data_IF_436110414132
#
_entry.id   IF_436110414132
#
_cell.length_a   1.000
_cell.length_b   1.000
_cell.length_c   1.000
_cell.angle_alpha   90.00
_cell.angle_beta   90.00
_cell.angle_gamma   90.00
#
_symmetry.space_group_name_H-M   'P 1'
#
loop_
_entity.id
_entity.type
_entity.pdbx_description
1 polymer ?
#
# COMPACT_ATOMS: atom_id res chain seq x y z
N UNK A 1 3.04 21.11 23.33
CA UNK A 1 3.44 20.05 22.62
C UNK A 1 5.22 19.78 22.67
N UNK A 2 5.51 21.20 22.73
CA UNK A 2 6.92 21.67 23.05
C UNK A 2 7.56 21.24 24.47
N UNK A 3 6.35 20.99 25.57
CA UNK A 3 7.11 20.59 26.63
C UNK A 3 6.80 19.06 27.06
N UNK A 4 6.17 18.51 26.03
CA UNK A 4 5.78 16.62 25.87
C UNK A 4 7.10 16.73 25.05
N UNK A 5 8.03 16.99 24.44
CA UNK A 5 8.85 16.82 23.52
C UNK A 5 8.38 16.04 22.02
N UNK A 6 7.00 16.32 21.89
CA UNK A 6 6.26 15.51 20.59
C UNK A 6 6.12 16.05 19.47
N UNK A 7 6.87 16.67 19.37
CA UNK A 7 7.14 17.90 18.00
C UNK A 7 8.94 17.20 17.53
N UNK A 8 8.70 17.26 16.07
CA UNK A 8 9.98 16.35 15.14
C UNK A 8 10.76 16.97 15.70
N UNK A 9 11.99 16.55 16.17
CA UNK A 9 13.24 17.11 16.68
C UNK A 9 13.98 17.12 14.94
N UNK A 10 15.08 17.91 14.84
CA UNK A 10 16.08 17.60 13.60
C UNK A 10 17.21 16.46 14.17
N UNK A 11 17.16 15.38 12.82
CA UNK A 11 17.74 14.39 12.84
C UNK A 11 19.34 15.16 12.89
N UNK A 12 20.50 13.80 13.38
CA UNK A 12 21.68 13.73 13.39
C UNK A 12 22.33 14.47 11.95
N UNK A 13 21.24 14.56 10.82
CA UNK A 13 21.36 15.17 9.08
C UNK A 13 21.18 16.53 9.76
N UNK A 14 20.16 17.70 10.70
CA UNK A 14 19.71 18.66 10.48
C UNK A 14 18.78 18.76 10.04
N UNK A 15 17.91 17.59 9.56
CA UNK A 15 16.64 18.03 8.81
C UNK A 15 15.85 17.05 9.79
N UNK A 16 14.43 18.27 9.44
CA UNK A 16 13.11 17.50 10.36
C UNK A 16 12.55 15.96 9.45
N UNK A 17 12.76 15.25 9.72
CA UNK A 17 12.33 14.06 9.17
C UNK A 17 10.76 13.71 9.27
N UNK A 18 9.72 14.87 9.38
CA UNK A 18 7.96 14.61 9.43
C UNK A 18 7.99 16.14 8.11
N UNK A 19 8.78 16.61 7.63
CA UNK A 19 8.62 17.47 6.72
C UNK A 19 7.62 16.88 5.63
N UNK A 20 7.83 15.98 5.02
CA UNK A 20 6.77 15.11 4.24
C UNK A 20 5.71 15.18 4.32
N UNK A 21 5.28 15.35 5.87
CA UNK A 21 3.82 14.78 5.97
C UNK A 21 3.11 16.33 6.01
N UNK A 22 3.60 17.45 6.13
CA UNK A 22 2.84 18.20 5.22
C UNK A 22 1.82 18.35 4.01
N UNK A 23 1.78 17.16 3.32
CA UNK A 23 1.23 16.89 2.63
C UNK A 23 -0.10 16.35 3.30
N UNK A 24 -0.81 16.22 4.32
CA UNK A 24 -1.41 16.03 4.95
C UNK A 24 -1.61 17.32 6.22
N UNK A 25 -2.97 17.44 6.47
CA UNK A 25 -3.40 18.81 7.52
C UNK A 25 -4.38 17.66 8.41
N UNK A 26 -3.75 17.63 9.66
CA UNK A 26 -4.44 16.75 10.68
C UNK A 26 -6.02 17.61 11.29
N UNK A 27 -6.83 16.90 11.46
CA UNK A 27 -8.22 17.27 12.02
C UNK A 27 -9.05 17.33 11.19
N UNK A 28 -10.44 17.16 11.45
CA UNK A 28 -11.65 17.19 10.79
C UNK A 28 -11.70 18.74 9.52
N UNK A 29 -11.16 19.41 9.59
CA UNK A 29 -10.58 20.76 9.04
C UNK A 29 -9.85 20.71 7.78
N UNK A 30 -8.95 19.79 8.10
CA UNK A 30 -8.20 18.87 7.11
C UNK A 30 -8.82 18.23 6.01
N UNK A 31 -9.15 16.77 7.02
CA UNK A 31 -10.23 16.28 6.25
C UNK A 31 -11.33 16.74 5.26
N UNK A 32 -12.19 17.47 5.36
CA UNK A 32 -12.77 18.21 5.05
C UNK A 32 -12.35 18.66 3.52
N UNK A 33 -11.04 19.22 3.78
CA UNK A 33 -10.53 20.16 2.66
C UNK A 33 -10.20 18.77 1.79
N UNK A 34 -9.47 17.99 2.51
CA UNK A 34 -9.16 16.84 1.41
C UNK A 34 -10.29 16.69 0.58
N UNK A 35 -11.31 16.10 1.41
CA UNK A 35 -12.52 15.72 0.64
C UNK A 35 -13.36 16.29 -0.23
N UNK A 36 -13.35 17.92 -0.57
CA UNK A 36 -13.61 19.27 -1.23
C UNK A 36 -12.71 18.91 -2.62
N UNK A 37 -11.21 19.16 -2.13
CA UNK A 37 -10.38 18.64 -3.44
C UNK A 37 -10.09 17.87 -3.84
N UNK A 38 -11.02 16.46 -3.63
CA UNK A 38 -10.88 15.41 -4.32
C UNK A 38 -12.06 15.73 -5.19
N UNK A 39 -13.13 15.49 -4.81
CA UNK A 39 -14.53 15.92 -5.27
C UNK A 39 -14.57 17.20 -6.55
N UNK A 40 -13.78 18.10 -6.14
CA UNK A 40 -13.62 18.92 -7.35
C UNK A 40 -12.93 19.14 -8.28
N UNK A 41 -11.58 18.13 -8.63
CA UNK A 41 -10.73 17.64 -9.14
C UNK A 41 -10.02 16.14 -9.23
N UNK A 42 -10.10 15.44 -8.28
CA UNK A 42 -9.67 14.24 -8.66
C UNK A 42 -10.62 12.81 -8.91
N UNK A 43 -12.11 13.35 -8.58
CA UNK A 43 -13.24 12.48 -8.63
C UNK A 43 -13.36 12.11 -10.64
N UNK A 44 -13.29 13.67 -11.12
CA UNK A 44 -13.77 12.76 -12.53
C UNK A 44 -12.90 11.93 -13.23
N UNK A 45 -11.62 11.87 -12.99
CA UNK A 45 -10.37 10.57 -13.67
C UNK A 45 -10.18 9.59 -12.78
N UNK A 46 -11.25 9.58 -11.28
CA UNK A 46 -10.68 8.56 -10.44
C UNK A 46 -10.41 6.68 -10.62
N UNK A 47 -11.73 6.65 -11.74
CA UNK A 47 -11.81 5.32 -12.21
C UNK A 47 -10.75 4.93 -12.92
N UNK A 48 -10.43 5.77 -14.19
CA UNK A 48 -9.58 5.46 -15.25
C UNK A 48 -8.11 5.35 -14.41
N UNK A 49 -7.68 6.67 -13.61
CA UNK A 49 -6.67 7.28 -12.94
C UNK A 49 -6.66 6.79 -12.04
N UNK A 50 -7.16 5.56 -10.90
CA UNK A 50 -6.78 5.89 -9.21
C UNK A 50 -5.62 4.25 -9.48
N UNK A 51 -4.87 3.68 -10.31
CA UNK A 51 -3.63 3.01 -10.23
C UNK A 51 -2.69 4.13 -10.98
N UNK A 52 -2.50 5.38 -11.58
CA UNK A 52 -1.40 6.26 -11.57
C UNK A 52 -1.16 6.75 -10.49
N UNK A 53 0.07 6.03 -10.43
CA UNK A 53 1.01 7.02 -9.05
C UNK A 53 1.14 8.16 -9.61
N UNK A 54 1.58 8.37 -10.87
CA UNK A 54 2.20 9.60 -11.59
C UNK A 54 1.33 10.58 -11.72
N UNK A 55 -0.32 10.61 -11.49
CA UNK A 55 -1.18 11.29 -11.36
C UNK A 55 -1.57 11.97 -9.70
N UNK A 56 -2.25 12.42 -9.85
CA UNK A 56 -2.48 13.39 -8.36
C UNK A 56 -4.14 13.00 -8.52
N UNK A 57 -4.68 11.62 -8.26
CA UNK A 57 -5.98 11.28 -8.59
C UNK A 57 -6.83 10.54 -7.51
N UNK A 58 -5.99 10.72 -6.71
CA UNK A 58 -6.60 9.60 -5.01
C UNK A 58 -7.05 10.76 -4.26
N UNK A 59 -7.52 10.10 -3.36
CA UNK A 59 -8.26 11.86 -2.48
C UNK A 59 -7.83 11.74 -1.38
N UNK A 60 -6.63 11.17 -1.00
CA UNK A 60 -5.61 10.96 0.65
C UNK A 60 -6.38 11.44 1.90
N UNK A 61 -7.78 10.83 1.70
CA UNK A 61 -8.67 10.69 2.82
C UNK A 61 -8.16 9.59 4.11
N UNK A 62 -7.25 8.47 3.44
CA UNK A 62 -6.83 7.46 4.77
C UNK A 62 -6.41 7.43 5.72
N UNK A 63 -5.32 8.94 5.90
CA UNK A 63 -5.38 8.84 7.54
C UNK A 63 -6.29 9.83 8.29
N UNK A 64 -7.40 10.51 7.93
CA UNK A 64 -8.67 11.41 8.13
C UNK A 64 -9.42 10.01 8.47
N UNK A 65 -9.85 8.70 7.64
CA UNK A 65 -10.34 7.64 7.98
C UNK A 65 -9.77 7.22 8.99
N UNK A 66 -8.61 6.84 9.02
CA UNK A 66 -8.12 6.53 10.49
C UNK A 66 -8.41 6.71 11.84
N UNK A 67 -8.38 7.77 11.25
CA UNK A 67 -8.25 9.09 12.87
C UNK A 67 -9.97 9.74 13.02
N UNK A 68 -10.68 8.98 12.43
CA UNK A 68 -12.30 9.62 12.59
C UNK A 68 -12.61 10.66 12.47
N UNK A 69 -11.43 11.58 11.87
CA UNK A 69 -11.61 13.16 11.59
C UNK A 69 -12.98 13.26 10.54
N UNK A 70 -12.82 11.95 9.96
CA UNK A 70 -14.24 12.48 8.76
C UNK A 70 -14.95 10.77 8.78
N UNK A 71 -16.21 11.06 8.61
CA UNK A 71 -17.36 9.51 9.15
C UNK A 71 -17.21 9.38 7.19
N UNK A 72 -17.30 7.97 7.35
CA UNK A 72 -17.51 7.10 5.80
C UNK A 72 -18.83 8.13 5.62
N UNK A 73 -19.72 7.55 6.31
CA UNK A 73 -21.27 8.40 5.69
C UNK A 73 -21.43 9.95 5.56
N UNK A 74 -20.11 10.57 5.90
CA UNK A 74 -20.33 12.42 5.64
C UNK A 74 -19.61 12.59 4.02
N UNK A 75 -18.33 10.86 4.19
CA UNK A 75 -18.13 11.22 2.49
C UNK A 75 -19.10 10.89 1.31
N UNK A 76 -19.79 9.81 1.86
CA UNK A 76 -20.62 9.48 0.91
C UNK A 76 -22.06 10.23 0.47
N UNK A 77 -22.39 10.96 1.79
CA UNK A 77 -23.59 11.96 1.74
C UNK A 77 -22.85 13.23 0.63
N UNK A 78 -21.80 13.69 0.55
CA UNK A 78 -21.13 14.23 -0.07
C UNK A 78 -20.76 14.23 -1.72
N UNK A 79 -20.40 13.13 -1.47
CA UNK A 79 -20.56 12.41 -2.97
C UNK A 79 -21.69 12.42 -3.87
N UNK A 80 -23.01 11.75 -3.15
CA UNK A 80 -24.34 11.91 -3.34
C UNK A 80 -24.24 13.25 -3.87
N UNK A 81 -23.87 14.43 -3.45
CA UNK A 81 -24.73 16.07 -3.62
C UNK A 81 -24.19 15.66 -5.51
N UNK A 82 -22.93 15.97 -5.15
CA UNK A 82 -22.14 16.17 -6.63
C UNK A 82 -22.46 15.05 -7.53
N UNK A 83 -22.84 13.56 -7.33
CA UNK A 83 -23.52 13.28 -8.46
C UNK A 83 -24.59 13.66 -8.88
N UNK A 84 -25.57 13.62 -7.98
CA UNK A 84 -26.75 14.82 -8.45
C UNK A 84 -26.74 15.85 -9.49
N UNK A 85 -25.76 16.77 -8.94
CA UNK A 85 -25.89 17.91 -9.87
C UNK A 85 -24.93 17.86 -11.45
N UNK A 86 -24.44 16.23 -11.78
CA UNK A 86 -23.32 15.95 -12.09
C UNK A 86 -22.97 14.47 -12.90
N UNK A 87 -24.19 14.35 -13.85
CA UNK A 87 -24.56 12.61 -13.95
C UNK A 87 -23.09 12.31 -14.60
N UNK A 88 -22.26 12.77 -15.32
CA UNK A 88 -20.91 11.92 -15.47
C UNK A 88 -19.81 11.77 -14.64
N UNK A 89 -20.17 11.97 -13.11
CA UNK A 89 -19.35 11.84 -12.25
C UNK A 89 -19.78 9.90 -11.49
N UNK A 90 -21.41 9.72 -12.16
CA UNK A 90 -21.77 8.12 -11.57
C UNK A 90 -20.58 7.21 -11.63
N UNK A 91 -20.26 7.26 -12.84
CA UNK A 91 -19.20 5.94 -12.78
C UNK A 91 -17.56 5.98 -12.18
N UNK A 92 -16.97 7.45 -11.70
CA UNK A 92 -15.81 7.42 -10.90
C UNK A 92 -16.77 7.15 -9.36
N UNK A 93 -17.59 7.90 -9.45
CA UNK A 93 -18.19 7.68 -7.80
C UNK A 93 -18.60 6.53 -7.30
N UNK A 94 -19.30 5.98 -8.33
CA UNK A 94 -19.54 4.03 -8.10
C UNK A 94 -18.14 3.76 -7.58
N UNK A 95 -17.12 3.77 -8.41
CA UNK A 95 -16.11 3.09 -8.14
C UNK A 95 -15.47 3.38 -7.26
N UNK A 96 -15.60 5.04 -6.34
CA UNK A 96 -14.81 5.71 -5.26
C UNK A 96 -15.51 5.03 -4.20
N UNK A 97 -16.86 4.38 -4.54
CA UNK A 97 -17.33 3.93 -3.29
C UNK A 97 -16.87 2.46 -2.72
N UNK A 98 -16.58 1.67 -4.28
CA UNK A 98 -16.36 0.37 -4.09
C UNK A 98 -14.99 0.36 -2.88
N UNK A 99 -14.28 1.89 -3.65
CA UNK A 99 -12.78 1.15 -2.31
C UNK A 99 -13.14 1.77 -0.81
N UNK A 100 -13.96 2.91 -0.36
CA UNK A 100 -15.07 3.10 0.64
C UNK A 100 -15.29 1.44 1.14
N UNK A 101 -16.04 0.58 0.74
CA UNK A 101 -16.65 -0.61 0.76
C UNK A 101 -15.30 -1.60 0.80
N UNK A 102 -14.32 -1.60 0.46
CA UNK A 102 -13.27 -2.44 1.16
C UNK A 102 -12.73 -2.64 2.11
N UNK A 103 -12.47 -0.78 2.61
CA UNK A 103 -12.30 -1.06 4.04
C UNK A 103 -13.22 -1.23 4.89
N UNK A 104 -14.51 -1.08 4.60
CA UNK A 104 -15.82 -2.12 5.83
C UNK A 104 -15.23 -3.43 5.48
N UNK A 105 -15.27 -4.23 4.26
CA UNK A 105 -14.71 -5.30 3.83
C UNK A 105 -13.53 -5.94 5.07
N UNK A 106 -12.68 -5.21 5.06
CA UNK A 106 -11.76 -5.48 5.53
C UNK A 106 -12.03 -5.56 7.21
N UNK A 107 -12.63 -4.46 7.83
CA UNK A 107 -12.76 -4.44 9.14
C UNK A 107 -14.27 -5.78 9.35
N UNK A 108 -14.58 -6.00 8.70
CA UNK A 108 -15.26 -7.56 8.84
C UNK A 108 -14.67 -8.39 8.70
N UNK A 109 -13.71 -8.48 8.08
CA UNK A 109 -12.29 -9.50 8.31
C UNK A 109 -11.79 -9.78 9.43
N UNK A 110 -11.57 -8.35 10.00
CA UNK A 110 -10.79 -8.77 11.24
C UNK A 110 -12.00 -9.10 12.43
N UNK A 111 -12.93 -8.59 12.29
CA UNK A 111 -14.14 -9.25 13.49
C UNK A 111 -14.15 -10.65 13.26
N UNK A 112 -14.40 -11.14 12.14
CA UNK A 112 -14.41 -12.81 11.99
C UNK A 112 -12.79 -13.32 12.70
N UNK A 113 -12.14 -12.94 12.72
CA UNK A 113 -10.59 -12.99 12.72
C UNK A 113 -9.84 -11.78 13.20
N UNK A 114 -9.97 -11.85 14.82
CA UNK A 114 -9.22 -10.77 15.45
C UNK A 114 -7.62 -10.75 15.60
N UNK A 115 -7.56 -11.93 15.64
CA UNK A 115 -5.73 -12.11 15.31
C UNK A 115 -5.19 -11.84 13.76
N UNK A 116 -5.64 -11.10 12.57
CA UNK A 116 -5.76 -10.69 11.64
C UNK A 116 -4.11 -10.27 11.11
N UNK A 117 -3.37 -9.81 12.25
CA UNK A 117 -1.95 -9.05 12.14
C UNK A 117 -0.93 -10.36 12.51
N UNK A 118 -1.87 -10.94 12.64
CA UNK A 118 -0.43 -12.62 13.65
C UNK A 118 -0.70 -13.56 12.48
N UNK A 119 -2.15 -14.05 12.37
CA UNK A 119 -2.45 -15.22 11.92
C UNK A 119 -2.99 -15.27 10.21
N UNK A 120 -2.61 -16.27 9.51
CA UNK A 120 -3.16 -15.76 8.23
C UNK A 120 -4.86 -16.44 8.33
N UNK A 121 -5.54 -16.08 7.02
CA UNK A 121 -6.97 -16.50 7.47
C UNK A 121 -6.91 -17.74 6.62
N UNK A 122 -6.30 -18.19 5.76
CA UNK A 122 -6.28 -19.18 5.19
C UNK A 122 -5.61 -20.23 5.71
N UNK A 123 -4.98 -21.35 6.84
CA UNK A 123 -4.82 -21.68 7.25
C UNK A 123 -4.21 -23.15 6.70
N UNK A 124 -4.31 -22.77 5.09
CA UNK A 124 -3.45 -23.54 4.01
C UNK A 124 -1.39 -23.14 4.19
N UNK A 125 -1.64 -21.90 4.34
CA UNK A 125 -0.34 -21.15 5.13
C UNK A 125 0.74 -20.58 5.69
N UNK A 126 -0.17 -21.44 7.05
CA UNK A 126 0.65 -21.23 8.30
C UNK A 126 2.12 -22.44 7.96
N UNK A 127 2.66 -23.17 7.19
CA UNK A 127 3.61 -24.07 7.54
C UNK A 127 4.39 -23.46 5.67
N UNK A 128 3.90 -22.11 5.17
CA UNK A 128 4.75 -21.39 4.41
C UNK A 128 5.94 -21.60 4.13
N UNK A 129 6.97 -21.93 3.55
CA UNK A 129 8.62 -22.15 3.69
C UNK A 129 9.28 -20.05 3.35
N UNK A 130 8.53 -19.62 4.24
CA UNK A 130 9.31 -18.46 4.24
C UNK A 130 10.77 -18.41 4.55
N UNK A 131 11.30 -17.34 3.50
CA UNK A 131 12.78 -17.38 3.74
C UNK A 131 13.35 -16.19 5.08
N UNK A 132 14.57 -16.31 5.83
CA UNK A 132 14.50 -14.99 6.95
C UNK A 132 15.91 -15.01 6.06
N UNK A 133 15.58 -13.48 5.80
CA UNK A 133 16.70 -12.19 5.51
C UNK A 133 17.05 -11.15 5.42
N UNK A 134 17.36 -10.93 6.76
CA UNK A 134 17.60 -9.71 7.05
C UNK A 134 18.19 -8.63 6.49
N UNK A 135 19.25 -8.89 5.80
CA UNK A 135 19.63 -8.30 4.83
C UNK A 135 18.63 -7.78 3.20
N UNK A 136 17.51 -8.82 2.95
CA UNK A 136 17.10 -8.04 1.52
C UNK A 136 15.97 -7.70 2.17
N UNK A 137 15.46 -7.81 3.94
CA UNK A 137 14.60 -7.07 3.97
C UNK A 137 14.90 -5.56 4.46
N UNK A 138 15.83 -5.43 4.89
CA UNK A 138 16.52 -4.15 4.87
C UNK A 138 16.66 -3.30 3.42
N UNK A 139 17.09 -3.76 2.62
CA UNK A 139 17.33 -3.46 1.07
C UNK A 139 15.58 -3.01 0.60
N UNK A 140 14.75 -4.01 1.14
CA UNK A 140 13.32 -3.47 0.62
C UNK A 140 12.95 -2.61 1.36
N UNK A 141 13.15 -2.14 3.13
CA UNK A 141 12.52 -1.44 3.42
C UNK A 141 13.38 0.11 2.94
N UNK A 142 14.35 -0.34 2.74
CA UNK A 142 15.04 1.47 2.20
C UNK A 142 14.94 1.85 1.17
N UNK A 143 14.53 0.89 -0.14
CA UNK A 143 14.32 1.01 -1.31
C UNK A 143 15.34 1.17 -2.01
N UNK A 144 16.19 0.18 -1.56
CA UNK A 144 17.37 0.00 -2.46
C UNK A 144 17.99 -1.88 -2.87
N UNK A 145 16.28 -1.98 -3.82
CA UNK A 145 16.20 -3.20 -4.18
C UNK A 145 16.51 -3.36 -5.29
N UNK A 146 17.12 -2.50 -6.35
CA UNK A 146 17.37 -2.29 -7.70
C UNK A 146 16.64 -2.61 -8.61
N UNK A 147 14.92 -2.02 -7.99
CA UNK A 147 13.68 -1.94 -8.52
C UNK A 147 13.34 -0.83 -8.88
N UNK A 148 13.48 0.03 -9.68
CA UNK A 148 13.10 1.43 -9.77
C UNK A 148 11.48 1.70 -9.17
N UNK A 149 10.35 1.08 -9.40
CA UNK A 149 9.30 1.33 -9.00
C UNK A 149 8.92 0.83 -7.44
N UNK A 150 9.74 -0.28 -6.97
CA UNK A 150 9.56 -0.47 -5.52
C UNK A 150 10.34 0.23 -4.47
N UNK A 151 11.48 0.52 -5.02
CA UNK A 151 12.37 1.53 -4.24
C UNK A 151 11.83 3.31 -4.34
N UNK A 152 11.17 3.56 -5.35
CA UNK A 152 10.65 4.98 -5.32
C UNK A 152 9.05 4.63 -4.64
N UNK A 153 8.59 3.20 -4.40
CA UNK A 153 7.76 2.74 -3.42
C UNK A 153 8.30 3.23 -1.86
N UNK A 154 9.09 2.40 -1.39
CA UNK A 154 9.35 2.36 -0.05
C UNK A 154 10.21 3.95 0.41
N UNK A 155 11.09 4.50 -0.79
CA UNK A 155 11.04 5.94 -0.64
C UNK A 155 9.76 6.74 -0.23
N UNK A 156 9.10 6.68 -1.25
CA UNK A 156 8.11 7.69 -0.68
C UNK A 156 7.00 7.42 0.53
N UNK A 157 6.80 5.90 1.21
CA UNK A 157 6.45 5.60 2.22
C UNK A 157 7.19 6.62 3.97
N UNK A 158 9.14 6.31 3.18
CA UNK A 158 9.42 7.03 4.29
C UNK A 158 9.48 8.12 4.47
N UNK A 159 9.53 9.30 3.34
CA UNK A 159 9.13 10.64 3.36
C UNK A 159 7.86 11.04 3.36
N UNK A 160 7.22 10.29 3.17
CA UNK A 160 5.79 11.32 3.03
C UNK A 160 4.71 10.22 4.12
N UNK A 161 5.04 9.29 5.43
CA UNK A 161 4.09 8.44 5.52
C UNK A 161 2.95 8.27 5.24
N UNK A 162 3.08 8.09 3.59
CA UNK A 162 1.88 7.77 2.71
C UNK A 162 2.37 6.97 1.59
N UNK A 163 2.15 6.08 1.00
CA UNK A 163 2.36 5.27 -0.22
C UNK A 163 0.67 5.23 -1.15
N UNK A 164 0.68 5.08 -2.63
CA UNK A 164 0.27 4.97 -3.20
C UNK A 164 -0.25 3.08 -3.45
N UNK A 165 -1.86 3.42 -3.51
CA UNK A 165 -2.02 1.71 -3.25
C UNK A 165 -1.41 0.77 -4.29
N UNK A 166 -1.70 1.13 -6.10
CA UNK A 166 -0.46 0.06 -6.71
C UNK A 166 0.80 -0.27 -6.30
N UNK A 167 1.22 1.00 -5.36
CA UNK A 167 2.69 0.97 -5.14
C UNK A 167 2.60 -0.17 -3.97
N UNK A 168 2.02 -0.10 -3.00
CA UNK A 168 1.42 -0.50 -1.85
C UNK A 168 1.91 -1.93 -2.61
N UNK A 169 0.83 -2.34 -3.33
CA UNK A 169 0.63 -4.13 -4.03
C UNK A 169 1.76 -4.38 -4.31
N UNK A 170 2.33 -3.62 -5.26
CA UNK A 170 3.91 -3.92 -5.78
C UNK A 170 4.69 -4.00 -4.68
N UNK A 171 5.25 -2.90 -3.84
CA UNK A 171 5.88 -3.48 -2.96
C UNK A 171 5.82 -4.46 -2.24
N UNK A 172 4.83 -4.79 -1.28
CA UNK A 172 4.05 -6.08 -0.85
C UNK A 172 4.41 -7.22 -1.78
N UNK A 173 4.20 -7.18 -2.56
CA UNK A 173 4.22 -8.41 -3.71
C UNK A 173 5.91 -9.09 -3.92
N UNK A 174 6.89 -7.93 -3.87
CA UNK A 174 8.48 -8.03 -4.41
C UNK A 174 8.65 -8.41 -2.62
N UNK A 175 8.11 -8.01 -1.81
CA UNK A 175 8.84 -8.35 -0.63
C UNK A 175 8.41 -10.07 -0.10
N UNK A 176 7.26 -10.36 -0.03
CA UNK A 176 6.37 -11.89 -0.09
C UNK A 176 6.68 -13.14 -1.53
N UNK A 177 6.54 -12.37 -2.14
CA UNK A 177 6.65 -13.56 -3.55
C UNK A 177 8.02 -13.18 -3.78
N UNK A 178 9.15 -12.27 -4.51
CA UNK A 178 10.63 -12.08 -5.21
C UNK A 178 11.36 -12.50 -3.94
N UNK A 179 11.20 -11.94 -2.30
CA UNK A 179 12.20 -12.25 -1.66
C UNK A 179 11.85 -13.28 -0.56
N UNK A 180 10.09 -13.43 -0.96
CA UNK A 180 9.98 -14.57 -0.35
C UNK A 180 10.11 -14.58 1.33
N UNK A 181 9.80 -13.28 2.11
CA UNK A 181 10.01 -12.91 3.26
C UNK A 181 8.71 -12.91 3.96
N UNK A 182 8.28 -13.30 4.93
CA UNK A 182 7.17 -13.25 5.83
C UNK A 182 6.17 -12.00 5.64
N UNK A 183 4.66 -11.84 5.16
CA UNK A 183 4.19 -10.50 5.45
C UNK A 183 4.04 -10.36 6.40
N UNK A 184 4.36 -10.81 7.47
CA UNK A 184 4.35 -9.63 9.22
C UNK A 184 5.38 -9.33 8.96
N UNK A 185 6.45 -9.28 8.84
CA UNK A 185 7.42 -7.96 9.17
C UNK A 185 7.41 -6.84 7.87
N UNK A 186 6.47 -6.92 6.86
CA UNK A 186 6.22 -5.86 5.72
C UNK A 186 5.01 -5.57 6.91
N UNK A 187 4.25 -5.80 7.11
CA UNK A 187 3.27 -5.52 7.10
C UNK A 187 3.45 -4.65 9.06
N UNK A 188 3.99 -5.34 9.47
CA UNK A 188 4.55 -3.83 10.83
C UNK A 188 5.60 -2.89 10.64
N UNK A 189 6.34 -3.41 9.44
CA UNK A 189 7.19 -1.59 9.00
C UNK A 189 6.32 -1.50 8.09
N UNK A 190 5.06 -1.31 7.29
CA UNK A 190 4.38 -0.47 7.05
C UNK A 190 3.31 0.22 8.08
N UNK A 191 3.09 -0.65 9.43
CA UNK A 191 2.60 -0.06 10.57
C UNK A 191 3.23 1.09 10.96
N UNK A 192 4.43 0.70 11.37
CA UNK A 192 5.76 1.87 12.03
C UNK A 192 6.01 3.28 11.12
N UNK A 193 5.13 2.86 9.64
CA UNK A 193 5.73 4.22 8.65
C UNK A 193 4.75 4.94 7.95
N UNK A 194 3.46 3.74 8.19
CA UNK A 194 2.13 4.32 7.65
C UNK A 194 1.19 5.46 8.51
N UNK A 195 1.28 6.83 8.05
CA UNK A 195 -0.04 8.12 8.88
C UNK A 195 -1.36 7.13 8.61
N UNK A 196 -1.51 6.19 7.72
CA UNK A 196 -3.03 5.68 7.96
C UNK A 196 -2.60 3.90 8.12
N UNK A 197 -1.94 3.77 8.82
CA UNK A 197 -1.59 2.23 9.22
C UNK A 197 -3.57 1.96 10.22
N UNK A 198 -3.62 0.86 9.33
CA UNK A 198 -5.10 0.54 10.35
C UNK A 198 -5.03 -0.85 10.57
N UNK A 199 -5.86 -1.08 12.07
CA UNK A 199 -5.43 -2.88 12.08
C UNK A 199 -6.31 -3.64 11.56
N UNK A 200 -7.31 -3.07 10.55
CA UNK A 200 -8.11 -3.98 9.77
C UNK A 200 -7.59 -3.88 8.26
N UNK A 201 -7.27 -2.70 7.45
CA UNK A 201 -6.88 -2.50 6.47
C UNK A 201 -5.61 -2.97 5.95
N UNK A 202 -4.83 -3.06 6.70
CA UNK A 202 -3.30 -3.36 6.77
C UNK A 202 -3.18 -3.98 6.70
N UNK A 203 -3.45 -5.49 7.90
CA UNK A 203 -3.06 -6.98 7.46
C UNK A 203 -3.95 -7.64 6.28
N UNK A 204 -5.07 -6.93 6.47
CA UNK A 204 -6.05 -8.02 5.30
C UNK A 204 -5.33 -7.26 4.03
N UNK A 205 -5.16 -6.64 3.53
CA UNK A 205 -4.31 -6.13 2.34
C UNK A 205 -2.88 -6.99 2.25
N UNK A 206 -2.61 -6.98 2.80
CA UNK A 206 -1.21 -7.47 3.18
C UNK A 206 -1.40 -9.35 3.23
N UNK A 207 -1.82 -9.84 4.16
CA UNK A 207 -3.36 -11.15 3.36
C UNK A 207 -3.43 -11.25 2.16
N UNK A 208 -4.29 -10.20 1.54
CA UNK A 208 -4.65 -10.44 0.03
C UNK A 208 -3.77 -10.32 -0.96
N UNK A 209 -2.33 -9.36 -0.80
CA UNK A 209 -1.03 -10.09 -1.66
C UNK A 209 -0.56 -11.15 -1.43
N UNK A 210 -0.49 -11.78 -0.22
CA UNK A 210 0.18 -12.90 0.30
C UNK A 210 -0.43 -14.21 -0.31
N UNK A 211 -1.37 -14.01 -0.99
CA UNK A 211 -2.30 -15.27 -1.04
C UNK A 211 -3.19 -15.84 -0.04
N UNK A 212 -3.47 -15.71 1.18
CA UNK A 212 -3.15 -16.42 2.19
C UNK A 212 -4.72 -15.54 3.33
N UNK A 213 -5.54 -14.44 2.56
CA UNK A 213 -6.62 -13.79 2.58
C UNK A 213 -7.23 -14.40 2.28
N UNK A 214 -8.59 -13.93 3.06
CA UNK A 214 -10.41 -14.36 2.66
C UNK A 214 -10.78 -14.04 1.11
N UNK A 215 -10.43 -12.91 0.58
CA UNK A 215 -10.35 -13.06 -0.75
C UNK A 215 -8.80 -13.07 -2.04
N UNK A 216 -8.63 -13.40 -1.30
CA UNK A 216 -7.03 -13.23 -1.92
C UNK A 216 -6.81 -13.30 -3.44
N UNK A 217 -6.07 -12.30 -3.70
CA UNK A 217 -5.26 -12.63 -4.99
C UNK A 217 -4.49 -14.12 -5.11
N UNK A 218 -4.86 -14.62 -6.34
CA UNK A 218 -4.39 -15.78 -6.18
C UNK A 218 -3.05 -15.93 -6.55
N UNK A 219 -2.38 -17.21 -5.69
CA UNK A 219 -0.56 -16.71 -5.23
C UNK A 219 0.35 -16.74 -6.80
N UNK A 220 -0.20 -17.46 -7.52
CA UNK A 220 0.60 -17.65 -8.69
C UNK A 220 0.84 -16.16 -9.76
N UNK A 221 -0.10 -14.90 -9.16
CA UNK A 221 0.07 -13.63 -9.78
C UNK A 221 1.30 -13.27 -9.21
N UNK A 222 2.47 -13.56 -9.44
CA UNK A 222 3.74 -12.45 -9.26
C UNK A 222 3.96 -11.24 -10.04
N UNK A 223 3.61 -9.96 -9.37
CA UNK A 223 3.45 -8.99 -10.18
C UNK A 223 5.48 -8.87 -10.56
N UNK A 224 5.42 -8.94 -12.14
CA UNK A 224 6.37 -8.51 -12.46
C UNK A 224 6.96 -6.84 -12.13
N UNK A 225 7.83 -6.31 -11.53
CA UNK A 225 7.92 -4.85 -10.94
C UNK A 225 8.53 -4.01 -11.71
N UNK A 226 8.73 -4.61 -13.29
CA UNK A 226 9.25 -3.51 -14.60
C UNK A 226 7.82 -3.47 -15.11
N UNK A 227 7.04 -4.74 -15.93
CA UNK A 227 6.13 -4.50 -16.13
C UNK A 227 4.74 -2.97 -15.94
N UNK A 228 4.98 -4.12 -14.58
CA UNK A 228 4.26 -2.84 -13.54
C UNK A 228 4.64 -1.07 -13.81
N UNK A 229 5.58 -0.69 -13.72
CA UNK A 229 6.44 0.55 -14.40
C UNK A 229 6.21 0.61 -15.22
N UNK A 230 6.36 0.34 -16.36
CA UNK A 230 5.42 0.38 -18.25
C UNK A 230 4.03 1.24 -17.93
N UNK A 231 3.55 0.28 -17.11
CA UNK A 231 1.64 0.54 -17.33
C UNK A 231 1.64 1.33 -16.32
N UNK A 232 2.14 1.48 -15.11
CA UNK A 232 1.44 2.73 -14.33
C UNK A 232 2.08 4.19 -14.40
N UNK A 233 3.66 3.95 -14.74
CA UNK A 233 3.80 5.34 -14.43
C UNK A 233 4.84 5.41 -15.70
N UNK A 234 4.50 5.30 -16.73
CA UNK A 234 5.01 5.09 -18.20
C UNK A 234 5.99 6.40 -18.23
N UNK A 235 5.91 7.56 -17.93
CA UNK A 235 6.69 8.41 -18.44
C UNK A 235 8.29 8.58 -16.87
N UNK A 236 7.91 7.77 -16.17
CA UNK A 236 8.46 7.99 -14.58
C UNK A 236 8.74 9.12 -14.10
N UNK A 237 7.68 9.49 -14.11
CA UNK A 237 7.01 10.75 -13.46
C UNK A 237 7.05 10.33 -11.79
N UNK A 238 6.50 9.44 -11.26
CA UNK A 238 6.96 8.91 -10.41
C UNK A 238 7.70 8.86 -9.34
N UNK A 239 8.50 7.68 -10.38
CA UNK A 239 9.96 7.26 -10.05
C UNK A 239 10.95 8.33 -9.86
N UNK A 240 10.56 9.17 -10.71
CA UNK A 240 12.03 10.12 -10.71
C UNK A 240 11.90 10.92 -9.42
N UNK A 241 10.56 11.51 -9.40
CA UNK A 241 10.10 12.28 -7.70
C UNK A 241 10.46 11.41 -6.54
N UNK A 242 10.18 9.99 -6.67
CA UNK A 242 10.90 9.50 -5.11
C UNK A 242 12.00 8.83 -4.84
N UNK A 243 12.63 8.86 -6.46
CA UNK A 243 14.25 7.92 -6.35
C UNK A 243 14.86 8.64 -7.51
N UNK A 244 15.49 9.60 -7.25
CA UNK A 244 16.37 10.49 -8.31
C UNK A 244 16.95 9.71 -9.02
N UNK A 245 17.57 9.84 -10.65
CA UNK A 245 18.59 9.11 -11.29
C UNK A 245 19.84 9.59 -10.21
N UNK A 246 20.91 8.98 -10.14
CA UNK A 246 21.76 9.85 -9.23
C UNK A 246 22.93 10.38 -9.85
N UNK A 247 22.56 11.23 -11.28
CA UNK A 247 23.22 11.65 -12.15
C UNK A 247 24.04 10.23 -13.52
N UNK A 248 24.81 10.41 -13.92
CA UNK A 248 25.60 9.38 -15.19
C UNK A 248 25.75 7.92 -13.90
N UNK A 249 25.22 7.78 -13.19
CA UNK A 249 25.64 6.78 -12.06
C UNK A 249 24.48 5.81 -12.80
N UNK A 250 24.86 4.82 -13.38
CA UNK A 250 23.77 3.32 -13.19
C UNK A 250 23.14 2.82 -11.97
N UNK A 251 21.66 2.79 -12.43
CA UNK A 251 20.89 1.93 -11.58
C UNK A 251 21.52 1.12 -10.63
N UNK A 252 20.99 0.91 -9.39
CA UNK A 252 21.87 -0.60 -8.32
C UNK A 252 21.38 -1.50 -9.27
N UNK A 253 22.14 -2.80 -9.46
CA UNK A 253 21.81 -4.07 -10.16
C UNK A 253 20.64 -4.59 -8.91
N UNK A 254 19.73 -5.74 -9.72
CA UNK A 254 18.32 -6.36 -8.99
C UNK A 254 19.32 -6.89 -7.83
N UNK A 255 18.91 -6.88 -6.72
CA UNK A 255 19.23 -7.80 -5.74
C UNK A 255 18.77 -8.82 -5.29
N UNK A 256 17.77 -9.68 -6.69
CA UNK A 256 17.48 -10.84 -6.98
C UNK A 256 16.84 -10.83 -8.74
N UNK A 257 16.93 -11.68 -9.46
CA UNK A 257 16.62 -11.88 -11.17
C UNK A 257 14.82 -12.01 -10.55
N UNK A 258 14.07 -11.45 -11.96
CA UNK A 258 12.52 -11.70 -11.59
C UNK A 258 12.46 -13.29 -11.95
N UNK A 259 13.00 -13.62 -13.14
CA UNK A 259 12.75 -15.26 -13.74
C UNK A 259 13.23 -16.58 -12.38
N UNK A 260 13.89 -16.21 -11.81
CA UNK A 260 14.46 -16.80 -10.83
C UNK A 260 13.67 -16.44 -9.22
N UNK A 261 12.95 -15.56 -8.73
CA UNK A 261 12.65 -15.32 -7.72
C UNK A 261 10.87 -15.75 -8.10
N UNK A 262 10.36 -15.54 -9.21
CA UNK A 262 9.10 -15.90 -9.31
C UNK A 262 8.85 -17.44 -9.30
N UNK A 263 9.99 -18.41 -9.98
CA UNK A 263 9.82 -19.45 -10.29
C UNK A 263 10.06 -20.22 -8.68
N UNK A 264 11.03 -19.68 -7.79
CA UNK A 264 11.27 -20.30 -6.55
C UNK A 264 9.69 -20.09 -5.37
N UNK A 265 9.24 -18.76 -6.25
CA UNK A 265 7.59 -18.55 -4.81
C UNK A 265 6.36 -19.57 -5.77
N UNK A 266 6.48 -19.70 -6.87
CA UNK A 266 5.80 -20.65 -7.51
C UNK A 266 6.36 -22.37 -6.61
N UNK A 267 7.57 -23.01 -6.73
CA UNK A 267 7.60 -23.77 -6.00
C UNK A 267 7.64 -24.13 -4.61
N UNK A 268 7.59 -22.94 -3.92
CA UNK A 268 7.42 -22.34 -2.70
C UNK A 268 5.88 -23.14 -2.41
N UNK A 269 4.93 -22.83 -3.10
CA UNK A 269 3.69 -22.33 -3.19
C UNK A 269 2.67 -23.83 -3.48
N UNK A 270 3.70 -24.53 -4.38
CA UNK A 270 3.10 -26.07 -4.62
C UNK A 270 4.00 -26.81 -3.59
N UNK A 271 5.14 -26.59 -2.85
CA UNK A 271 5.38 -27.42 -1.58
C UNK A 271 4.60 -27.03 -0.38
N UNK A 272 3.74 -25.73 -0.04
CA UNK A 272 2.68 -25.44 0.56
C UNK A 272 1.40 -27.25 0.58
N UNK A 273 2.00 -28.07 1.67
CA UNK A 273 0.63 -29.18 1.69
C UNK A 273 -0.61 -28.13 1.16
N UNK A 274 -1.26 -28.80 0.44
CA UNK A 274 -2.71 -28.90 0.35
C UNK A 274 -3.06 -29.63 1.86
N UNK A 275 -3.43 -28.66 2.52
CA UNK A 275 -4.18 -28.87 3.98
C UNK A 275 -5.83 -29.96 3.43
N UNK A 276 -5.44 -31.42 3.53
CA UNK A 276 -6.47 -31.96 3.32
C UNK A 276 -7.60 -32.00 4.13
N UNK A 277 -8.54 -31.17 3.15
CA UNK A 277 -10.06 -31.31 3.93
C UNK A 277 -10.45 -33.29 3.75
N UNK A 278 -9.75 -33.80 4.66
CA UNK A 278 -10.41 -35.43 4.97
C UNK A 278 -11.16 -35.12 6.46
N UNK A 279 -11.76 -34.40 6.69
CA UNK A 279 -12.70 -34.42 8.18
C UNK A 279 -14.18 -34.94 7.10
N UNK A 280 -14.41 -36.69 7.59
CA UNK A 280 -15.46 -36.78 7.46
C UNK A 280 -17.18 -36.04 8.29
#
# INVERSE_FOLDING_TARGET
MEDLALTPQKTSSGKNWAEGFSIFKPGEAGARGALRRFLASGLADYEDGRDRPDKDLTSYLSPHLRFGEISPRRILTELDKVVRSTPRLVAPAEKFRKELVWREFNYNILDLQPELHTRNFRDDFSTFPWQSSDKDFRAWARGETGYPLVDAGMKQLWQTGFMHNRVRMVCASFLVKHLLIDWRRGEQWFWDCLLDADPASNPGNWQWVAGCGADAAPYFRVFNPITQADKFDPDDIYRRKFDKPRGTVPYPRPIVDHAFARERALDAYRSRGDGNDDSD
#
